data_IF_850693145286
#
_entry.id   IF_850693145286
#
_cell.length_a   1.000
_cell.length_b   1.000
_cell.length_c   1.000
_cell.angle_alpha   90.00
_cell.angle_beta   90.00
_cell.angle_gamma   90.00
#
_symmetry.space_group_name_H-M   'P 1'
#
loop_
_entity.id
_entity.type
_entity.pdbx_description
1 polymer ?
#
# COMPACT_ATOMS: atom_id res chain seq x y z
N UNK A 1 -44.01 -34.08 26.96
CA UNK A 1 -43.42 -33.08 27.43
C UNK A 1 -41.69 -33.09 26.94
N UNK A 2 -41.22 -33.25 25.58
CA UNK A 2 -41.47 -32.30 24.84
C UNK A 2 -40.33 -32.20 24.12
N UNK A 3 -39.82 -32.60 23.75
CA UNK A 3 -38.72 -32.90 22.48
C UNK A 3 -38.33 -31.51 21.38
N UNK A 4 -37.77 -30.60 21.05
CA UNK A 4 -37.90 -29.84 20.09
C UNK A 4 -36.40 -30.16 19.64
N UNK A 5 -36.61 -30.82 18.68
CA UNK A 5 -35.66 -30.82 17.14
C UNK A 5 -36.46 -30.27 16.09
N UNK A 6 -35.61 -29.35 15.07
CA UNK A 6 -35.71 -28.96 13.93
C UNK A 6 -34.52 -28.18 13.81
N UNK A 7 -33.73 -28.64 12.62
CA UNK A 7 -33.43 -28.72 11.34
C UNK A 7 -34.55 -27.84 10.76
N UNK A 8 -33.16 -27.38 9.61
CA UNK A 8 -33.53 -26.64 8.73
C UNK A 8 -32.26 -26.83 7.34
N UNK A 9 -32.98 -27.30 6.64
CA UNK A 9 -32.00 -27.81 5.33
C UNK A 9 -31.74 -27.01 4.11
N UNK A 10 -30.65 -27.47 3.56
CA UNK A 10 -30.22 -26.70 2.39
C UNK A 10 -31.44 -26.62 1.17
N UNK A 11 -31.43 -25.46 0.83
CA UNK A 11 -32.27 -25.65 -0.53
C UNK A 11 -31.22 -25.08 -1.85
N UNK A 12 -31.05 -26.23 -2.59
CA UNK A 12 -30.43 -25.76 -4.07
C UNK A 12 -31.76 -25.86 -4.63
N UNK A 13 -32.16 -24.79 -5.75
CA UNK A 13 -32.87 -25.04 -7.01
C UNK A 13 -32.94 -23.27 -7.67
N UNK A 14 -32.49 -23.40 -9.12
CA UNK A 14 -33.12 -22.76 -10.40
C UNK A 14 -33.43 -21.29 -10.44
N UNK A 15 -32.85 -20.52 -11.24
CA UNK A 15 -32.60 -19.79 -12.24
C UNK A 15 -33.83 -19.38 -13.03
N UNK A 16 -34.49 -18.21 -12.95
CA UNK A 16 -35.03 -17.02 -13.71
C UNK A 16 -34.40 -15.90 -14.01
N UNK A 17 -33.97 -16.22 -15.63
CA UNK A 17 -33.75 -14.97 -16.14
C UNK A 17 -34.29 -13.58 -16.48
N UNK A 18 -33.46 -12.53 -15.87
CA UNK A 18 -33.64 -10.98 -16.12
C UNK A 18 -32.60 -10.29 -16.15
N UNK A 19 -32.57 -9.67 -17.21
CA UNK A 19 -31.00 -8.78 -17.48
C UNK A 19 -31.33 -7.22 -16.57
N UNK A 20 -30.08 -7.47 -16.32
CA UNK A 20 -29.23 -6.09 -15.32
C UNK A 20 -28.34 -6.08 -15.64
N UNK A 21 -28.32 -4.66 -16.54
CA UNK A 21 -26.99 -4.17 -16.71
C UNK A 21 -25.71 -4.34 -15.78
N UNK A 22 -24.49 -5.33 -15.99
CA UNK A 22 -23.30 -5.39 -15.86
C UNK A 22 -22.54 -3.93 -15.53
N UNK A 23 -23.11 -3.08 -14.77
CA UNK A 23 -21.91 -1.86 -14.43
C UNK A 23 -20.55 -1.82 -14.43
N UNK A 24 -19.99 -2.63 -15.27
CA UNK A 24 -18.14 -2.27 -15.62
C UNK A 24 -17.97 -1.29 -15.17
N UNK A 25 -17.89 -0.77 -13.94
CA UNK A 25 -16.95 1.30 -14.25
C UNK A 25 -15.65 0.49 -14.21
N UNK A 26 -14.97 0.54 -15.23
CA UNK A 26 -13.94 0.41 -15.75
C UNK A 26 -13.26 1.52 -14.73
N UNK A 27 -12.95 1.25 -13.44
CA UNK A 27 -11.98 2.02 -12.71
C UNK A 27 -10.74 2.18 -12.91
N UNK A 28 -10.64 3.52 -13.90
CA UNK A 28 -9.35 4.38 -14.42
C UNK A 28 -7.95 3.99 -13.45
N UNK A 29 -6.93 3.18 -13.63
CA UNK A 29 -5.82 2.93 -12.80
C UNK A 29 -5.48 4.01 -12.35
N UNK A 30 -5.38 3.93 -10.75
CA UNK A 30 -4.99 6.26 -10.84
C UNK A 30 -3.29 6.14 -10.72
N UNK A 31 -3.28 7.21 -11.66
CA UNK A 31 -1.39 7.56 -11.87
C UNK A 31 -0.54 7.37 -10.84
N UNK A 32 -0.86 7.43 -9.49
CA UNK A 32 0.21 7.10 -7.98
C UNK A 32 0.22 5.64 -8.22
N UNK A 33 -0.42 4.82 -8.62
CA UNK A 33 -0.24 2.84 -8.85
C UNK A 33 1.14 2.82 -10.06
N UNK A 34 1.05 3.93 -11.05
CA UNK A 34 1.88 3.86 -11.74
C UNK A 34 3.22 4.20 -11.26
N UNK A 35 3.35 5.79 -10.60
CA UNK A 35 3.82 6.05 -10.15
C UNK A 35 4.81 4.96 -8.78
N UNK A 36 4.09 4.55 -8.28
CA UNK A 36 4.78 3.48 -7.45
C UNK A 36 5.30 2.37 -7.38
N UNK A 37 4.44 1.59 -9.14
CA UNK A 37 5.24 0.33 -9.46
C UNK A 37 6.59 0.84 -9.64
N UNK A 38 6.25 1.94 -10.77
CA UNK A 38 8.14 1.98 -11.69
C UNK A 38 9.13 2.84 -10.28
N UNK A 39 8.64 3.12 -9.46
CA UNK A 39 10.01 3.72 -8.21
C UNK A 39 10.01 2.20 -7.49
N UNK A 40 8.93 1.43 -6.89
CA UNK A 40 9.64 0.06 -6.67
C UNK A 40 10.13 -0.87 -7.43
N UNK A 41 9.89 -0.95 -8.85
CA UNK A 41 10.66 -1.83 -9.57
C UNK A 41 11.92 -1.39 -9.77
N UNK A 42 12.63 0.05 -10.06
CA UNK A 42 14.09 0.50 -9.92
C UNK A 42 14.47 0.24 -8.51
N UNK A 43 13.74 0.59 -7.60
CA UNK A 43 14.09 0.03 -6.31
C UNK A 43 15.07 -1.42 -5.69
N UNK A 44 13.80 -2.42 -6.32
CA UNK A 44 14.22 -3.73 -6.19
C UNK A 44 15.38 -3.92 -7.28
N UNK A 45 15.36 -3.38 -8.69
CA UNK A 45 16.58 -3.79 -9.44
C UNK A 45 18.00 -3.22 -9.27
N UNK A 46 17.78 -1.91 -8.44
CA UNK A 46 19.11 -1.57 -7.78
C UNK A 46 19.27 -2.32 -6.86
N UNK A 47 18.59 -2.79 -5.86
CA UNK A 47 18.99 -3.41 -4.50
C UNK A 47 19.37 -5.15 -4.94
N UNK A 48 18.98 -5.60 -5.73
CA UNK A 48 19.86 -6.57 -6.52
C UNK A 48 20.87 -6.70 -7.47
N UNK A 49 21.00 -5.68 -8.02
CA UNK A 49 22.54 -5.48 -8.34
C UNK A 49 23.34 -5.27 -7.35
N UNK A 50 23.37 -4.47 -6.22
CA UNK A 50 24.03 -4.12 -5.71
C UNK A 50 23.96 -5.71 -4.42
N UNK A 51 23.29 -6.42 -4.19
CA UNK A 51 23.71 -7.93 -3.91
C UNK A 51 24.38 -8.98 -4.06
N UNK A 52 24.41 -8.58 -5.49
CA UNK A 52 25.02 -9.50 -6.20
C UNK A 52 26.73 -9.05 -6.57
N UNK A 53 26.75 -7.92 -6.14
CA UNK A 53 28.56 -7.82 -5.53
C UNK A 53 28.79 -7.36 -4.33
N UNK A 54 27.93 -7.74 -3.24
CA UNK A 54 28.22 -8.37 -1.73
C UNK A 54 28.12 -9.95 -1.47
N UNK A 55 28.32 -10.84 -1.47
CA UNK A 55 28.70 -12.00 -1.61
C UNK A 55 28.58 -12.83 -0.06
N UNK A 56 27.60 -12.16 0.64
CA UNK A 56 27.63 -12.22 2.64
C UNK A 56 26.64 -11.99 3.19
N UNK A 57 25.26 -13.07 4.10
CA UNK A 57 24.89 -13.43 4.50
C UNK A 57 23.82 -12.64 4.64
N UNK A 58 22.58 -12.88 3.37
CA UNK A 58 21.26 -12.95 3.61
C UNK A 58 20.37 -13.28 4.33
N UNK A 59 20.04 -12.12 5.11
CA UNK A 59 19.35 -11.98 6.28
C UNK A 59 17.75 -12.20 5.77
N UNK A 60 17.36 -13.64 6.07
CA UNK A 60 16.15 -14.04 5.62
C UNK A 60 14.83 -13.83 6.42
N UNK A 61 13.92 -13.13 5.90
CA UNK A 61 12.29 -12.54 6.96
C UNK A 61 11.68 -13.41 6.33
N UNK A 62 10.41 -13.41 6.78
CA UNK A 62 9.15 -13.83 6.78
C UNK A 62 8.25 -13.41 5.62
N UNK A 63 9.23 -12.24 5.14
CA UNK A 63 8.20 -11.76 4.10
C UNK A 63 9.59 -12.32 2.61
N UNK A 64 10.38 -13.18 2.83
CA UNK A 64 10.81 -13.77 1.25
C UNK A 64 10.11 -15.07 0.96
N UNK A 65 9.62 -14.89 -0.03
CA UNK A 65 9.22 -16.06 -1.13
C UNK A 65 9.83 -17.22 -0.96
N UNK A 66 9.73 -18.11 -1.67
CA UNK A 66 10.94 -19.46 -2.16
C UNK A 66 11.37 -18.90 -3.45
N UNK A 67 10.02 -18.23 -4.35
CA UNK A 67 10.25 -17.46 -5.58
C UNK A 67 9.55 -16.41 -6.15
N UNK A 68 10.43 -15.28 -6.69
CA UNK A 68 9.90 -14.03 -7.22
C UNK A 68 8.36 -14.62 -7.76
N UNK A 69 7.58 -13.84 -7.40
CA UNK A 69 6.06 -13.96 -8.12
C UNK A 69 5.96 -13.48 -9.51
N UNK A 70 5.23 -14.35 -10.27
CA UNK A 70 5.40 -14.36 -11.68
C UNK A 70 4.53 -13.11 -12.36
N UNK A 71 3.77 -12.37 -11.12
CA UNK A 71 2.82 -11.06 -11.38
C UNK A 71 3.52 -10.12 -11.38
N UNK A 72 3.82 -8.83 -12.58
CA UNK A 72 4.51 -7.70 -11.83
C UNK A 72 3.88 -6.66 -10.45
N UNK A 73 4.43 -5.83 -10.18
CA UNK A 73 4.37 -5.02 -8.93
C UNK A 73 3.02 -4.39 -9.39
N UNK A 74 3.02 -3.37 -10.93
CA UNK A 74 2.14 -2.97 -11.12
C UNK A 74 0.68 -4.08 -11.48
N UNK A 75 0.77 -4.93 -12.22
CA UNK A 75 -0.44 -5.65 -12.37
C UNK A 75 -0.94 -6.64 -10.67
N UNK A 76 -0.02 -6.61 -10.04
CA UNK A 76 -0.36 -6.40 -8.03
C UNK A 76 -1.24 -5.59 -7.77
N UNK A 77 -0.24 -4.09 -7.78
CA UNK A 77 -1.32 -2.94 -7.62
C UNK A 77 -2.65 -2.89 -7.92
N UNK A 78 -2.84 -2.86 -9.50
CA UNK A 78 -4.24 -2.93 -9.93
C UNK A 78 -4.71 -3.72 -9.12
N UNK A 79 -4.53 -5.23 -8.67
CA UNK A 79 -5.31 -6.03 -8.86
C UNK A 79 -5.81 -5.31 -7.26
N UNK A 80 -4.93 -5.14 -6.00
CA UNK A 80 -5.17 -4.45 -4.96
C UNK A 80 -6.03 -3.37 -5.19
N UNK A 81 -6.03 -2.47 -5.97
CA UNK A 81 -7.16 -1.72 -6.02
C UNK A 81 -8.44 -2.12 -6.53
N UNK A 82 -8.40 -2.89 -7.37
CA UNK A 82 -9.78 -3.01 -7.76
C UNK A 82 -10.72 -4.12 -7.05
N UNK A 83 -10.16 -4.96 -5.87
CA UNK A 83 -11.17 -6.01 -5.34
C UNK A 83 -10.98 -5.04 -3.86
N UNK A 84 -9.81 -4.75 -3.29
CA UNK A 84 -10.10 -4.01 -2.00
C UNK A 84 -10.94 -2.63 -1.84
N UNK A 85 -11.29 -1.98 -2.80
CA UNK A 85 -11.73 -0.51 -2.33
C UNK A 85 -11.44 0.59 -1.26
N UNK A 86 -10.06 0.29 -1.79
CA UNK A 86 -9.34 1.49 -1.20
C UNK A 86 -8.80 2.27 -1.26
N UNK A 87 -8.57 3.32 -0.82
CA UNK A 87 -8.43 5.22 -1.24
C UNK A 87 -7.04 5.23 -1.94
N UNK A 88 -6.88 5.60 -2.76
CA UNK A 88 -5.71 6.11 -3.36
C UNK A 88 -4.55 6.34 -2.39
N UNK A 89 -4.85 7.47 -1.86
CA UNK A 89 -4.18 7.38 -0.25
C UNK A 89 -3.37 6.42 0.14
N UNK A 90 -4.56 5.37 0.42
CA UNK A 90 -3.66 3.76 1.01
C UNK A 90 -2.52 3.49 0.17
N UNK A 91 -2.17 4.02 -0.90
CA UNK A 91 -1.24 3.04 -1.49
C UNK A 91 0.39 4.49 -1.19
N UNK A 92 -0.39 5.24 -1.25
CA UNK A 92 1.08 6.03 -0.52
C UNK A 92 1.05 6.08 1.12
N UNK A 93 0.55 5.96 1.92
CA UNK A 93 0.61 5.87 2.96
C UNK A 93 1.54 4.15 3.12
N UNK A 94 0.93 3.24 2.49
CA UNK A 94 1.78 2.06 2.52
C UNK A 94 3.10 1.91 1.54
N UNK A 95 3.39 2.70 0.95
CA UNK A 95 4.72 3.10 0.31
C UNK A 95 5.72 3.71 1.49
N UNK A 96 5.25 4.79 2.02
CA UNK A 96 5.89 5.30 3.41
C UNK A 96 5.94 4.70 4.57
N UNK A 97 5.23 3.64 4.78
CA UNK A 97 5.38 2.48 5.78
C UNK A 97 6.42 1.54 5.32
N UNK A 98 6.34 1.04 4.48
CA UNK A 98 7.46 0.07 3.48
C UNK A 98 9.04 0.88 3.55
N UNK A 99 9.08 2.11 3.11
CA UNK A 99 10.13 3.43 3.64
C UNK A 99 10.95 3.13 4.96
N UNK A 100 9.78 3.56 6.15
CA UNK A 100 10.46 3.10 6.82
C UNK A 100 11.16 2.16 7.60
N UNK A 101 10.04 0.86 6.84
CA UNK A 101 10.78 -0.66 7.56
C UNK A 101 12.32 -0.71 7.06
N UNK A 102 12.38 -0.14 5.26
CA UNK A 102 13.90 -0.21 5.29
C UNK A 102 14.33 0.51 6.01
N UNK A 103 14.55 1.92 6.42
CA UNK A 103 15.25 2.40 7.12
C UNK A 103 15.41 1.93 8.54
N UNK A 104 14.49 1.35 9.04
CA UNK A 104 14.77 0.68 10.76
C UNK A 104 15.78 -0.88 10.72
N UNK A 105 15.49 -1.35 8.93
CA UNK A 105 16.33 -2.76 8.57
C UNK A 105 17.25 -2.38 7.79
N UNK A 106 18.33 -1.74 7.27
CA UNK A 106 18.74 -2.03 6.62
C UNK A 106 19.68 -3.44 5.77
N UNK A 107 19.69 -4.26 6.83
CA UNK A 107 20.20 -5.51 6.50
C UNK A 107 18.86 -6.19 5.50
N UNK A 108 17.82 -5.86 5.84
CA UNK A 108 16.56 -6.52 4.77
C UNK A 108 16.48 -5.74 3.52
N UNK A 109 16.98 -5.85 2.53
CA UNK A 109 17.04 -4.70 1.43
C UNK A 109 15.72 -5.54 0.84
N UNK A 110 15.00 -4.59 -0.23
CA UNK A 110 13.83 -4.40 -1.19
C UNK A 110 14.13 -5.19 -1.97
N UNK A 111 13.62 -6.25 -2.69
CA UNK A 111 14.08 -7.49 -3.60
C UNK A 111 12.49 -8.05 -3.74
N UNK A 112 12.76 -8.90 -5.62
CA UNK A 112 11.60 -9.44 -5.97
C UNK A 112 10.87 -10.40 -5.21
N UNK A 113 11.75 -11.23 -4.30
CA UNK A 113 10.98 -12.10 -3.31
C UNK A 113 10.02 -11.71 -1.96
N UNK A 114 10.74 -10.49 -1.78
CA UNK A 114 9.53 -9.59 -0.87
C UNK A 114 8.69 -8.86 -0.80
N UNK A 115 9.26 -7.97 -2.36
CA UNK A 115 8.42 -6.53 -2.49
C UNK A 115 6.74 -7.23 -2.51
N UNK A 116 6.62 -7.99 -2.99
CA UNK A 116 4.47 -8.42 -3.33
C UNK A 116 4.24 -8.66 -1.48
N UNK A 117 4.87 -9.51 -0.88
CA UNK A 117 4.43 -9.90 0.64
C UNK A 117 4.32 -8.40 1.40
N UNK A 118 5.03 -7.40 1.52
CA UNK A 118 5.04 -6.20 1.87
C UNK A 118 4.44 -5.33 1.50
N UNK A 119 4.14 -5.40 -0.07
CA UNK A 119 3.08 -4.63 -0.56
C UNK A 119 1.73 -4.68 -0.01
N UNK A 120 1.02 -5.99 0.03
CA UNK A 120 -0.03 -6.60 0.31
C UNK A 120 0.28 -6.36 2.23
N UNK A 121 0.97 -6.32 2.66
CA UNK A 121 0.83 -6.20 4.44
C UNK A 121 0.66 -4.32 4.39
N UNK A 122 1.85 -3.48 3.89
CA UNK A 122 1.64 -2.46 4.19
C UNK A 122 0.33 -1.81 3.54
N UNK A 123 -0.30 -1.80 2.60
CA UNK A 123 -1.24 -1.35 1.88
C UNK A 123 -2.15 -2.14 2.81
N UNK A 124 -2.72 -3.13 3.11
CA UNK A 124 -3.65 -3.77 4.25
C UNK A 124 -3.33 -2.91 5.43
N UNK A 125 -2.74 -2.47 6.09
CA UNK A 125 -2.52 -1.84 7.34
C UNK A 125 -2.27 -0.24 7.09
N UNK A 126 -2.27 0.40 5.82
CA UNK A 126 -2.84 1.75 5.36
C UNK A 126 -4.19 2.13 5.69
N UNK A 127 -4.63 0.67 4.63
CA UNK A 127 -6.37 1.02 4.79
C UNK A 127 -7.13 1.15 5.93
N UNK A 128 -6.51 -0.06 6.84
CA UNK A 128 -7.25 -0.47 8.48
C UNK A 128 -6.72 0.92 9.05
N UNK A 129 -5.89 1.91 8.67
CA UNK A 129 -5.79 3.03 9.24
C UNK A 129 -6.15 3.85 9.05
N UNK A 130 -6.50 4.08 7.34
CA UNK A 130 -7.20 5.43 7.18
C UNK A 130 -8.57 5.22 6.36
N UNK A 131 -9.22 4.07 6.14
CA UNK A 131 -10.22 4.19 5.61
C UNK A 131 -11.27 3.36 6.66
N UNK A 132 -12.72 4.29 6.55
CA UNK A 132 -13.46 3.70 7.56
C UNK A 132 -14.42 2.46 7.47
N UNK A 133 -14.01 1.83 6.48
CA UNK A 133 -14.40 0.52 5.38
C UNK A 133 -13.54 -0.13 4.96
N UNK A 134 -13.33 -0.71 6.09
CA UNK A 134 -12.22 -1.81 5.26
C UNK A 134 -12.31 -3.48 5.12
N UNK A 135 -11.83 -4.37 4.65
CA UNK A 135 -12.25 -5.84 4.61
C UNK A 135 -11.36 -6.24 5.67
N UNK A 136 -11.54 -7.72 6.01
CA UNK A 136 -10.58 -8.56 7.43
C UNK A 136 -9.51 -8.96 6.47
N UNK A 137 -8.53 -9.40 7.12
CA UNK A 137 -7.44 -10.08 6.72
C UNK A 137 -7.31 -11.33 5.73
N UNK A 138 -8.41 -11.87 5.42
CA UNK A 138 -9.10 -12.94 4.91
C UNK A 138 -9.38 -12.79 3.52
N UNK A 139 -10.07 -11.83 3.67
CA UNK A 139 -10.23 -10.91 2.18
C UNK A 139 -8.78 -10.40 1.35
N UNK A 140 -8.07 -9.77 2.25
CA UNK A 140 -6.84 -9.27 1.61
C UNK A 140 -5.97 -10.23 1.41
N UNK A 141 -5.64 -11.45 1.84
CA UNK A 141 -5.16 -12.61 1.92
C UNK A 141 -5.31 -13.56 0.28
N UNK A 142 -7.06 -13.57 0.31
CA UNK A 142 -7.27 -13.81 -1.27
C UNK A 142 -6.93 -12.73 -2.54
N UNK A 143 -6.97 -11.71 -1.98
CA UNK A 143 -6.56 -10.54 -2.88
C UNK A 143 -4.99 -10.86 -3.42
N UNK A 144 -4.08 -11.04 -2.08
CA UNK A 144 -2.92 -11.29 -2.12
C UNK A 144 -2.65 -12.36 -2.97
N UNK A 145 -3.21 -13.59 -2.80
CA UNK A 145 -2.87 -14.78 -3.12
C UNK A 145 -2.06 -15.78 -2.23
N UNK A 146 -2.00 -15.47 -1.03
CA UNK A 146 -1.60 -15.71 0.27
C UNK A 146 -2.46 -16.66 1.25
N UNK A 147 -2.07 -17.41 2.31
CA UNK A 147 -3.07 -18.02 3.41
C UNK A 147 -3.26 -16.68 4.11
N UNK A 148 -4.12 -16.71 4.85
CA UNK A 148 -4.99 -15.89 6.28
C UNK A 148 -4.01 -15.51 7.27
N UNK A 149 -3.28 -17.24 7.64
CA UNK A 149 -2.49 -17.38 8.18
C UNK A 149 -1.04 -16.59 8.29
N UNK A 150 -0.38 -16.60 7.13
CA UNK A 150 0.85 -16.11 6.72
C UNK A 150 0.02 -14.63 6.39
N UNK A 151 -0.52 -13.94 6.26
CA UNK A 151 -1.15 -12.44 6.46
C UNK A 151 -0.76 -12.38 8.03
N UNK A 152 -1.58 -12.62 8.45
CA UNK A 152 -2.00 -12.41 10.09
C UNK A 152 -0.30 -11.99 10.49
N UNK A 153 0.28 -13.57 10.10
CA UNK A 153 1.49 -13.00 10.78
C UNK A 153 2.39 -12.07 10.25
N UNK A 154 2.32 -11.51 8.99
CA UNK A 154 2.82 -10.49 8.00
C UNK A 154 2.21 -9.38 8.42
N UNK A 155 1.44 -9.41 8.90
CA UNK A 155 0.62 -7.97 10.09
C UNK A 155 1.26 -8.03 11.34
N UNK A 156 1.51 -8.85 11.96
CA UNK A 156 1.94 -8.85 13.48
C UNK A 156 3.36 -7.96 13.26
N UNK A 157 3.99 -9.10 12.44
CA UNK A 157 5.42 -8.82 12.53
C UNK A 157 5.95 -7.17 11.92
N UNK A 158 4.65 -6.73 10.97
CA UNK A 158 5.02 -5.28 10.40
C UNK A 158 5.36 -4.33 11.43
N UNK A 159 3.96 -4.69 11.90
CA UNK A 159 3.48 -3.78 13.28
C UNK A 159 4.90 -3.65 14.39
N UNK A 160 5.10 -4.89 14.83
CA UNK A 160 6.34 -4.64 15.51
C UNK A 160 7.56 -4.13 15.16
N UNK A 161 8.13 -4.52 13.64
CA UNK A 161 9.18 -3.70 13.06
C UNK A 161 9.02 -2.21 12.96
N UNK A 162 7.58 -1.88 12.83
CA UNK A 162 7.40 -0.16 12.99
C UNK A 162 7.52 0.23 14.36
N UNK A 163 7.60 -0.52 15.32
CA UNK A 163 7.12 0.02 16.72
C UNK A 163 5.95 0.26 16.99
N UNK A 164 5.05 0.47 15.95
CA UNK A 164 3.35 0.62 15.67
C UNK A 164 3.73 1.98 15.93
N UNK A 165 4.57 2.77 15.55
CA UNK A 165 5.13 3.89 14.93
C UNK A 165 4.14 4.54 13.15
N UNK A 166 2.54 4.12 13.37
CA UNK A 166 2.13 4.27 11.69
C UNK A 166 1.74 5.96 11.80
N UNK A 167 2.52 6.69 12.24
CA UNK A 167 2.02 8.44 12.05
C UNK A 167 2.85 9.02 11.05
N UNK A 168 1.96 9.38 10.02
CA UNK A 168 2.66 10.00 8.90
C UNK A 168 1.74 11.58 8.71
N UNK A 169 2.43 12.35 8.76
CA UNK A 169 2.26 14.09 8.94
C UNK A 169 1.58 14.38 7.67
N UNK A 170 0.64 15.56 7.73
CA UNK A 170 0.62 15.99 6.10
C UNK A 170 1.78 16.28 5.41
N UNK A 171 2.98 16.82 6.00
CA UNK A 171 4.29 16.90 5.16
C UNK A 171 4.77 16.26 4.62
N UNK A 172 4.88 15.12 5.38
CA UNK A 172 5.69 14.03 5.27
C UNK A 172 4.80 13.50 3.54
N UNK A 173 3.51 13.22 3.81
CA UNK A 173 2.83 12.47 2.82
C UNK A 173 2.21 13.57 1.71
N UNK A 174 2.43 15.05 1.50
CA UNK A 174 2.94 15.27 0.25
C UNK A 174 4.03 15.57 0.16
N UNK A 175 4.99 15.70 0.82
CA UNK A 175 6.50 14.82 -0.08
C UNK A 175 6.59 14.03 -0.43
N UNK A 176 5.50 12.84 -0.15
CA UNK A 176 6.09 11.56 -0.88
C UNK A 176 4.96 11.82 -2.20
N UNK A 177 4.07 12.20 -2.05
CA UNK A 177 3.05 12.76 -3.16
C UNK A 177 3.99 13.05 -4.65
N UNK A 178 4.68 14.26 -3.91
CA UNK A 178 5.41 15.04 -4.71
C UNK A 178 6.62 14.48 -5.33
N UNK A 179 7.74 13.77 -4.32
CA UNK A 179 8.31 12.68 -5.02
C UNK A 179 7.90 11.44 -5.92
N UNK A 180 6.61 11.08 -5.69
CA UNK A 180 6.16 9.82 -7.01
C UNK A 180 5.73 10.64 -8.09
N UNK A 181 5.46 11.96 -8.46
CA UNK A 181 5.04 12.76 -9.40
C UNK A 181 6.34 12.96 -10.32
N UNK A 182 7.55 13.51 -9.20
CA UNK A 182 8.48 13.68 -10.07
C UNK A 182 9.03 12.13 -10.63
N UNK A 183 9.03 11.14 -9.93
CA UNK A 183 9.62 10.14 -10.68
C UNK A 183 8.89 9.01 -11.70
N UNK A 184 7.77 9.19 -12.25
CA UNK A 184 6.63 9.74 -13.40
C UNK A 184 6.94 10.53 -14.41
N UNK A 185 7.45 11.79 -14.20
CA UNK A 185 7.85 12.66 -15.17
C UNK A 185 8.99 12.26 -15.75
N UNK A 186 10.24 11.84 -14.53
CA UNK A 186 11.17 10.89 -15.26
C UNK A 186 11.38 10.13 -16.14
N UNK A 187 10.09 8.82 -15.82
CA UNK A 187 10.00 7.33 -16.46
C UNK A 187 9.06 7.67 -17.91
N UNK A 188 8.46 9.11 -17.91
CA UNK A 188 7.71 9.38 -18.79
C UNK A 188 8.71 9.34 -20.41
N UNK A 189 9.93 9.27 -19.87
CA UNK A 189 10.70 9.46 -21.19
C UNK A 189 11.33 8.03 -21.93
N UNK A 190 10.73 6.88 -21.37
CA UNK A 190 10.92 5.36 -21.12
C UNK A 190 9.57 4.25 -21.65
N UNK A 191 8.38 4.75 -21.78
CA UNK A 191 7.45 4.47 -22.00
C UNK A 191 6.82 4.69 -23.28
N UNK A 192 7.53 3.88 -24.72
CA UNK A 192 6.23 3.78 -25.75
C UNK A 192 4.88 4.01 -25.72
N UNK A 193 4.68 4.74 -25.98
CA UNK A 193 2.93 5.24 -25.69
C UNK A 193 2.29 4.32 -27.48
N UNK A 194 1.22 3.45 -27.02
CA UNK A 194 0.62 3.12 -28.21
C UNK A 194 -0.19 4.34 -28.27
N UNK A 195 -0.09 5.19 -29.18
CA UNK A 195 -1.05 6.75 -29.82
C UNK A 195 -2.11 6.01 -29.85
N UNK A 196 -3.04 7.01 -28.45
CA UNK A 196 -4.18 7.05 -29.06
C UNK A 196 -4.57 8.75 -28.56
N UNK A 197 -5.40 9.60 -29.52
CA UNK A 197 -5.39 10.88 -29.31
C UNK A 197 -6.16 11.50 -28.07
N UNK A 198 -6.47 12.76 -27.98
CA UNK A 198 -7.04 13.67 -27.09
C UNK A 198 -6.85 13.32 -25.70
N UNK A 199 -7.18 14.25 -24.20
CA UNK A 199 -7.27 16.03 -23.98
C UNK A 199 -6.43 16.40 -23.42
N UNK A 200 -5.77 17.66 -23.76
CA UNK A 200 -5.26 18.41 -22.78
C UNK A 200 -6.18 18.78 -21.18
N UNK A 201 -5.54 17.66 -20.47
CA UNK A 201 -6.11 17.77 -19.03
C UNK A 201 -4.99 18.74 -18.30
N UNK A 202 -6.10 20.01 -17.94
CA UNK A 202 -5.71 21.18 -17.45
C UNK A 202 -5.41 21.10 -15.70
N UNK A 203 -4.17 21.77 -15.56
CA UNK A 203 -3.38 21.76 -14.64
C UNK A 203 -4.06 22.06 -13.48
N UNK A 204 -5.80 22.48 -13.63
CA UNK A 204 -6.74 22.41 -12.31
C UNK A 204 -7.12 20.96 -11.77
N UNK A 205 -7.07 20.11 -12.21
CA UNK A 205 -7.22 18.92 -12.34
C UNK A 205 -6.26 18.51 -11.08
N UNK A 206 -5.22 18.39 -11.27
CA UNK A 206 -3.83 18.04 -10.80
C UNK A 206 -3.82 18.67 -9.95
N UNK A 207 -4.38 19.78 -9.43
CA UNK A 207 -4.07 20.66 -8.13
C UNK A 207 -5.32 20.21 -7.32
N UNK A 208 -6.71 19.64 -8.07
CA UNK A 208 -7.84 19.47 -7.04
C UNK A 208 -7.66 18.17 -6.24
N UNK A 209 -7.22 17.31 -7.72
CA UNK A 209 -6.98 15.84 -6.69
C UNK A 209 -5.68 16.02 -5.73
N UNK A 210 -4.68 16.17 -5.76
CA UNK A 210 -3.69 16.82 -4.63
C UNK A 210 -4.58 17.26 -3.74
N UNK A 211 -5.33 18.31 -3.29
CA UNK A 211 -6.30 18.42 -2.61
C UNK A 211 -6.96 18.01 -1.65
N UNK A 212 -7.53 17.04 -2.77
CA UNK A 212 -8.56 16.55 -2.22
C UNK A 212 -8.24 15.26 -1.76
N UNK A 213 -7.23 14.51 -2.11
CA UNK A 213 -5.94 13.30 -1.68
C UNK A 213 -5.54 14.03 -0.37
N UNK A 214 -5.22 15.12 -0.10
CA UNK A 214 -4.27 16.03 0.94
C UNK A 214 -5.75 15.98 2.20
N UNK A 215 -6.66 16.67 1.74
CA UNK A 215 -7.65 16.74 2.66
C UNK A 215 -8.65 15.92 3.30
N UNK A 216 -8.39 14.21 2.07
CA UNK A 216 -9.19 13.17 2.73
C UNK A 216 -8.27 12.74 3.43
N UNK A 217 -6.87 12.64 3.63
CA UNK A 217 -6.16 11.93 4.29
C UNK A 217 -5.63 13.33 5.81
N UNK A 218 -5.81 14.26 5.77
CA UNK A 218 -5.75 15.31 6.83
C UNK A 218 -6.92 15.09 7.49
N UNK A 219 -8.12 14.95 7.12
CA UNK A 219 -9.44 14.56 7.72
C UNK A 219 -9.64 13.59 8.19
N UNK A 220 -8.98 12.10 7.65
CA UNK A 220 -9.22 10.95 7.98
C UNK A 220 -8.25 11.01 9.46
N UNK A 221 -6.61 11.15 8.97
CA UNK A 221 -5.85 11.46 10.06
C UNK A 221 -6.34 12.03 11.58
N UNK A 222 -6.84 13.22 11.24
CA UNK A 222 -7.92 14.15 12.42
C UNK A 222 -8.18 13.09 13.07
N UNK A 223 -9.55 12.51 12.19
CA UNK A 223 -10.43 11.29 12.80
C UNK A 223 -9.82 9.99 13.56
N UNK A 224 -8.41 9.67 12.97
CA UNK A 224 -8.23 8.78 13.58
C UNK A 224 -7.24 9.02 15.54
N UNK A 225 -6.85 10.32 15.01
CA UNK A 225 -5.99 11.03 16.02
C UNK A 225 -6.93 11.41 16.89
N UNK A 226 -8.33 11.90 17.06
CA UNK A 226 -9.03 12.01 18.21
C UNK A 226 -9.65 11.06 18.52
N UNK A 227 -9.91 9.82 18.19
CA UNK A 227 -10.03 8.41 18.83
C UNK A 227 -8.84 7.93 19.55
N UNK A 228 -7.79 8.46 19.75
CA UNK A 228 -6.66 7.96 20.84
C UNK A 228 -6.91 9.55 22.06
N UNK A 229 -7.47 10.22 21.69
CA UNK A 229 -7.28 11.24 23.21
C UNK A 229 -8.57 11.52 23.90
N UNK A 230 -8.56 10.07 24.71
CA UNK A 230 -8.35 9.95 26.07
C UNK A 230 -7.23 8.97 27.23
N UNK A 231 -6.64 9.73 27.96
CA UNK A 231 -5.46 9.22 28.46
C UNK A 231 -3.94 9.25 27.90
N UNK A 232 -3.33 10.29 28.43
CA UNK A 232 -2.06 10.53 28.81
C UNK A 232 -1.67 11.86 28.63
N UNK A 233 -2.32 12.76 29.48
CA UNK A 233 -1.57 14.09 30.04
C UNK A 233 -0.24 13.67 30.62
N UNK A 234 1.12 13.70 30.46
CA UNK A 234 2.54 14.14 30.81
C UNK A 234 3.35 13.46 29.90
N UNK A 235 4.44 14.27 29.53
CA UNK A 235 6.03 14.86 29.26
C UNK A 235 6.29 15.86 28.66
N UNK A 236 6.08 17.10 29.35
CA UNK A 236 6.83 17.86 28.35
C UNK A 236 8.67 17.44 28.42
N UNK A 237 9.36 18.50 27.47
CA UNK A 237 10.66 18.67 27.46
C UNK A 237 11.25 17.38 26.44
N UNK A 238 11.33 17.69 25.24
CA UNK A 238 13.28 17.56 24.74
C UNK A 238 12.69 18.74 23.52
N UNK A 239 13.26 19.95 23.55
CA UNK A 239 13.48 20.01 21.89
C UNK A 239 14.95 19.93 21.85
N UNK A 240 15.98 19.50 20.91
CA UNK A 240 17.20 19.49 20.76
C UNK A 240 17.28 18.58 20.13
N UNK A 241 17.99 19.13 18.62
CA UNK A 241 18.21 18.10 17.59
C UNK A 241 17.55 18.23 16.33
N UNK A 242 17.31 19.49 15.75
CA UNK A 242 17.18 19.34 13.79
C UNK A 242 18.54 19.66 13.49
N UNK A 243 19.00 18.51 12.64
CA UNK A 243 20.16 19.25 11.19
C UNK A 243 19.74 18.49 10.41
N UNK A 244 19.55 18.77 8.93
CA UNK A 244 19.02 17.67 7.87
C UNK A 244 20.13 17.36 7.57
N UNK A 245 19.99 15.86 6.98
CA UNK A 245 20.88 15.31 6.04
C UNK A 245 20.49 14.79 5.29
N UNK A 246 20.26 15.24 3.65
CA UNK A 246 20.56 14.00 2.64
C UNK A 246 20.48 13.12 3.05
N UNK A 247 20.53 11.84 2.39
CA UNK A 247 21.44 10.64 1.87
C UNK A 247 20.44 9.55 1.19
N UNK A 248 19.91 9.51 -0.04
CA UNK A 248 19.37 8.79 -0.65
C UNK A 248 19.60 9.25 -2.45
N UNK A 249 20.86 10.09 -2.50
CA UNK A 249 21.72 10.59 -3.75
C UNK A 249 23.23 10.23 -3.43
N UNK A 250 23.84 8.92 -3.24
CA UNK A 250 24.72 8.45 -3.71
C UNK A 250 24.66 6.70 -4.10
N UNK A 251 25.41 7.03 -4.52
CA UNK A 251 26.20 5.36 -5.44
C UNK A 251 24.96 4.85 -6.11
#
# INVERSE_FOLDING_TARGET
MGKLQQGMEAQDAEETTSAGASDTTEREVPRVLLALAATLERLVLRNEKCLKDLSEHKKLTIYHGLRPPSISILKYLERMHKYSNCSPSCFVVGFIFMDHLVHKQPDVPLISLNIHRLLITSIMVATKLLDDVHYNNAFYARVGGISNAELNNLEIDFLFRLDFRLQVTSNMFEGYCTHLEREMMLAGQHVERPLSKTVDVTSEERVQEKQRLAEDVHRKMRLVMNHGAVSSASTKNLQSLVSPTNSLLAS
#
